data_IF_909861282960
#
_entry.id   IF_909861282960
#
_cell.length_a   1.000
_cell.length_b   1.000
_cell.length_c   1.000
_cell.angle_alpha   90.00
_cell.angle_beta   90.00
_cell.angle_gamma   90.00
#
_symmetry.space_group_name_H-M   'P 1'
#
loop_
_entity.id
_entity.type
_entity.pdbx_description
1 polymer ?
#
# COMPACT_ATOMS: atom_id res chain seq x y z
N UNK A 1 -0.03 -8.09 15.87
CA UNK A 1 -0.10 -7.32 15.42
C UNK A 1 1.19 -6.71 14.92
N UNK A 2 1.14 -5.88 13.94
CA UNK A 2 1.98 -5.59 13.13
C UNK A 2 2.07 -3.78 12.78
N UNK A 3 3.33 -3.42 12.55
CA UNK A 3 3.26 -1.67 11.73
C UNK A 3 3.50 -2.07 10.22
N UNK A 4 2.28 -0.61 9.94
CA UNK A 4 2.39 -0.65 8.18
C UNK A 4 3.31 0.77 8.02
N UNK A 5 4.35 0.71 7.25
CA UNK A 5 5.08 1.82 6.67
C UNK A 5 5.01 1.85 5.20
N UNK A 6 3.97 3.05 4.70
CA UNK A 6 4.04 3.20 3.22
C UNK A 6 4.85 4.69 3.12
N UNK A 7 6.51 4.47 2.02
CA UNK A 7 7.17 5.39 2.20
C UNK A 7 6.78 5.83 0.58
N UNK A 8 5.78 5.24 -0.35
CA UNK A 8 5.35 5.58 -1.48
C UNK A 8 3.94 6.87 -1.24
N UNK A 9 4.11 7.17 -3.04
CA UNK A 9 2.85 8.53 -2.67
C UNK A 9 1.22 8.12 -3.26
N UNK A 10 1.20 6.54 -3.07
CA UNK A 10 -0.33 5.90 -3.11
C UNK A 10 -0.53 5.61 -2.20
N UNK A 11 -1.86 5.47 -2.00
CA UNK A 11 -3.05 5.11 -0.85
C UNK A 11 -2.50 3.30 -0.73
N UNK A 12 -2.67 2.82 0.47
CA UNK A 12 -2.27 1.11 0.04
C UNK A 12 -3.15 0.59 1.09
N UNK A 13 -4.05 -0.23 0.88
CA UNK A 13 -5.35 -0.76 1.63
C UNK A 13 -4.73 -2.28 1.83
N UNK A 14 -4.69 -2.74 3.21
CA UNK A 14 -4.34 -4.07 3.63
C UNK A 14 -5.43 -4.97 4.12
N UNK A 15 -5.71 -6.31 3.75
CA UNK A 15 -6.79 -7.12 3.99
C UNK A 15 -5.85 -8.13 4.64
N UNK A 16 -6.87 -8.68 5.83
CA UNK A 16 -7.16 -10.06 6.27
C UNK A 16 -6.78 -11.32 5.33
N UNK A 17 -5.79 -11.97 5.72
CA UNK A 17 -5.27 -13.61 5.11
C UNK A 17 -4.34 -13.43 4.00
N UNK A 18 -4.48 -14.79 3.24
CA UNK A 18 -3.52 -14.63 1.88
C UNK A 18 -3.50 -13.98 0.70
N UNK A 19 -5.48 -13.89 0.56
CA UNK A 19 -5.93 -13.25 -0.68
C UNK A 19 -7.11 -11.60 -0.18
N UNK A 20 -7.13 -10.98 -1.08
CA UNK A 20 -7.71 -9.57 -1.46
C UNK A 20 -9.04 -10.12 -0.99
N UNK A 21 -9.84 -11.02 -0.10
CA UNK A 21 -10.98 -11.95 -0.36
C UNK A 21 -12.25 -10.62 -0.11
N UNK A 22 -12.19 -9.09 -1.17
CA UNK A 22 -12.86 -8.50 -1.44
C UNK A 22 -13.76 -7.95 -0.15
N UNK A 23 -13.45 -8.22 1.11
CA UNK A 23 -14.04 -7.28 2.27
C UNK A 23 -13.55 -6.22 2.31
N UNK A 24 -13.92 -5.25 3.26
CA UNK A 24 -13.23 -4.18 4.60
C UNK A 24 -11.70 -4.24 4.32
N UNK A 25 -10.94 -3.55 4.52
CA UNK A 25 -9.77 -3.82 4.66
C UNK A 25 -9.29 -2.95 6.19
N UNK A 26 -8.19 -4.05 6.64
CA UNK A 26 -8.27 -3.93 8.33
C UNK A 26 -7.12 -2.43 8.31
N UNK A 27 -6.76 -2.17 7.47
CA UNK A 27 -5.98 -0.88 7.86
C UNK A 27 -6.06 0.08 5.95
N UNK A 28 -6.09 1.22 5.81
CA UNK A 28 -6.11 1.73 4.79
C UNK A 28 -4.84 3.01 5.51
N UNK A 29 -3.28 2.75 4.56
CA UNK A 29 -2.78 3.55 4.82
C UNK A 29 -2.12 4.74 3.87
N UNK A 30 -2.30 6.33 3.83
CA UNK A 30 -2.56 7.15 2.94
C UNK A 30 -0.60 7.13 2.74
N UNK A 31 -0.07 8.09 1.84
CA UNK A 31 0.93 8.20 1.22
C UNK A 31 1.97 8.58 2.72
N UNK A 32 3.20 8.16 2.76
CA UNK A 32 4.10 8.83 3.74
C UNK A 32 3.63 8.35 4.45
N UNK A 33 2.91 7.70 5.07
CA UNK A 33 2.23 7.47 6.39
C UNK A 33 2.67 5.90 7.41
N UNK A 34 1.93 5.79 8.27
CA UNK A 34 2.07 4.64 9.37
C UNK A 34 0.75 4.13 9.81
N UNK A 35 0.77 3.20 9.88
CA UNK A 35 -0.50 1.96 10.41
C UNK A 35 0.23 1.97 11.87
N UNK A 36 0.07 1.64 12.95
CA UNK A 36 0.99 0.42 13.90
C UNK A 36 -0.24 0.05 14.85
N UNK A 37 0.24 -1.34 15.09
CA UNK A 37 -0.96 -2.02 16.25
C UNK A 37 -1.88 -2.75 15.36
N UNK A 38 -1.83 -2.86 13.60
CA UNK A 38 -2.89 -3.58 12.82
C UNK A 38 -2.92 -4.98 13.45
N UNK A 39 -4.00 -5.69 14.02
CA UNK A 39 -4.37 -6.83 14.35
C UNK A 39 -4.81 -7.22 12.99
N UNK A 40 -4.23 -8.45 12.43
CA UNK A 40 -4.88 -9.08 11.55
C UNK A 40 -5.53 -10.25 11.90
N UNK A 41 -5.75 -10.16 13.35
CA UNK A 41 -7.08 -11.25 13.88
C UNK A 41 -6.27 -12.76 13.06
N UNK A 42 -7.47 -13.86 13.49
CA UNK A 42 -7.04 -15.39 12.85
C UNK A 42 -7.86 -15.53 11.49
N UNK A 43 -7.56 -16.17 10.67
CA UNK A 43 -8.16 -17.00 9.80
C UNK A 43 -8.41 -18.40 9.90
N UNK A 44 -9.40 -18.64 9.14
CA UNK A 44 -9.86 -20.03 9.08
C UNK A 44 -9.17 -20.65 7.38
N UNK A 45 -8.87 -19.84 6.50
CA UNK A 45 -8.67 -20.10 5.47
C UNK A 45 -7.12 -20.96 5.29
N UNK A 46 -6.16 -20.17 6.15
CA UNK A 46 -5.00 -20.32 6.31
C UNK A 46 -4.34 -20.08 7.89
N UNK A 47 -4.25 -21.81 7.92
CA UNK A 47 -3.04 -21.52 9.27
C UNK A 47 -2.19 -21.23 9.55
N UNK A 48 -1.54 -20.50 10.06
CA UNK A 48 -0.05 -20.22 10.49
C UNK A 48 -0.29 -20.40 12.36
N UNK A 49 0.65 -21.38 11.85
CA UNK A 49 1.20 -21.96 13.62
C UNK A 49 1.66 -20.45 14.59
N UNK A 50 2.87 -19.77 14.05
CA UNK A 50 3.01 -18.33 14.89
C UNK A 50 3.46 -17.33 14.09
N UNK A 51 2.29 -16.60 12.92
CA UNK A 51 2.17 -15.78 12.34
C UNK A 51 1.54 -14.71 11.55
N UNK A 52 1.64 -13.86 11.08
CA UNK A 52 0.34 -12.37 10.50
C UNK A 52 0.39 -13.05 9.05
N UNK A 53 -0.33 -13.15 8.35
CA UNK A 53 -1.05 -13.52 6.84
C UNK A 53 -2.00 -12.01 6.95
N UNK A 54 -1.06 -11.50 5.83
CA UNK A 54 -2.03 -9.70 5.47
C UNK A 54 -1.89 -10.13 3.66
N UNK A 55 -2.94 -9.58 3.35
CA UNK A 55 -2.68 -8.60 1.55
C UNK A 55 -2.59 -7.67 1.21
N UNK A 56 -2.00 -6.81 0.24
CA UNK A 56 -2.51 -5.10 0.62
C UNK A 56 -2.75 -4.95 -1.36
N UNK A 57 -3.37 -4.16 -1.57
CA UNK A 57 -3.68 -3.93 -2.66
C UNK A 57 -2.92 -2.15 -2.52
N UNK A 58 -2.78 -1.28 -3.97
CA UNK A 58 -2.23 -0.42 -4.27
C UNK A 58 -3.52 0.49 -5.04
N UNK A 59 -4.28 1.38 -4.15
CA UNK A 59 -4.94 2.13 -4.68
C UNK A 59 -4.88 3.45 -5.80
N UNK A 60 -5.48 2.81 -6.97
CA UNK A 60 -4.66 3.98 -8.09
C UNK A 60 -5.92 5.12 -8.26
N UNK A 61 -6.01 6.16 -8.43
CA UNK A 61 -7.25 6.78 -8.60
C UNK A 61 -6.89 6.89 -10.07
N UNK A 62 -7.97 6.41 -11.26
CA UNK A 62 -7.67 6.74 -12.24
C UNK A 62 -7.66 8.10 -13.12
N UNK A 63 -7.40 9.01 -12.09
CA UNK A 63 -7.20 10.12 -12.77
C UNK A 63 -5.88 11.20 -13.26
N UNK A 64 -4.77 10.42 -12.74
CA UNK A 64 -3.31 10.80 -13.57
C UNK A 64 -2.85 9.60 -13.87
N UNK A 65 -2.62 9.58 -15.36
CA UNK A 65 -1.15 9.10 -15.93
C UNK A 65 0.11 9.59 -15.61
N UNK A 66 0.90 8.88 -14.93
CA UNK A 66 2.35 8.52 -14.96
C UNK A 66 2.62 10.25 -16.15
N UNK A 67 3.21 11.23 -14.90
CA UNK A 67 4.07 12.53 -14.71
C UNK A 67 5.44 12.41 -13.94
N UNK A 68 5.58 11.17 -13.53
CA UNK A 68 6.73 10.77 -12.91
C UNK A 68 7.77 10.37 -13.58
N UNK A 69 8.20 10.47 -14.68
CA UNK A 69 9.37 10.14 -15.18
C UNK A 69 10.10 10.82 -16.37
N UNK A 70 10.11 12.09 -16.56
CA UNK A 70 10.60 12.64 -17.57
C UNK A 70 11.51 13.63 -16.54
N UNK A 71 13.02 13.16 -16.40
CA UNK A 71 14.04 13.54 -17.27
C UNK A 71 14.65 15.03 -16.90
N UNK A 72 15.68 15.27 -15.92
CA UNK A 72 16.01 16.76 -16.04
C UNK A 72 16.68 17.42 -16.85
N UNK A 73 16.97 18.89 -16.56
CA UNK A 73 17.87 19.38 -17.31
C UNK A 73 17.44 19.98 -18.70
N UNK A 74 17.21 20.89 -19.19
CA UNK A 74 17.65 21.79 -19.99
C UNK A 74 17.94 23.44 -19.92
N UNK A 75 18.54 23.11 -19.59
CA UNK A 75 19.45 24.90 -19.60
C UNK A 75 20.05 25.09 -21.39
N UNK A 76 19.62 26.39 -21.47
CA UNK A 76 20.69 26.87 -23.00
C UNK A 76 19.22 26.60 -23.82
N UNK A 77 18.76 27.69 -24.92
CA UNK A 77 20.33 28.80 -25.22
C UNK A 77 19.61 30.04 -26.34
N UNK A 78 20.59 31.16 -25.65
CA UNK A 78 20.45 32.24 -26.10
C UNK A 78 20.15 32.37 -27.54
N UNK A 79 19.18 33.13 -28.40
CA UNK A 79 19.41 33.83 -29.59
C UNK A 79 18.38 35.09 -29.42
#
# INVERSE_FOLDING_TARGET
SFNIRNDSRKTVEVFRGATCDNGAPIATVGPHSTSNGVNPGKTDAVKVRDGVLASFRIVHDRDHDDRDDKGGKGDRDDD
#
